data_IF_149264590173
#
_entry.id   IF_149264590173
#
_cell.length_a   1.000
_cell.length_b   1.000
_cell.length_c   1.000
_cell.angle_alpha   90.00
_cell.angle_beta   90.00
_cell.angle_gamma   90.00
#
_symmetry.space_group_name_H-M   'P 1'
#
loop_
_entity.id
_entity.type
_entity.pdbx_description
1 polymer ?
#
# COMPACT_ATOMS: atom_id res chain seq x y z
N UNK A 1 -9.62 -31.12 11.92
CA UNK A 1 -9.38 -29.60 12.68
C UNK A 1 -9.15 -28.77 10.79
N UNK A 2 -10.21 -27.92 11.00
CA UNK A 2 -10.46 -27.04 9.41
C UNK A 2 -9.26 -26.33 9.19
N UNK A 3 -8.14 -26.50 8.81
CA UNK A 3 -7.48 -25.35 8.29
C UNK A 3 -8.03 -24.54 7.44
N UNK A 4 -8.47 -23.21 7.69
CA UNK A 4 -9.26 -21.99 7.26
C UNK A 4 -8.10 -21.71 6.36
N UNK A 5 -7.81 -22.07 5.04
CA UNK A 5 -7.32 -22.08 3.87
C UNK A 5 -7.88 -20.14 3.90
N UNK A 6 -7.20 -19.61 4.61
CA UNK A 6 -7.45 -17.93 4.30
C UNK A 6 -7.17 -17.84 3.08
N UNK A 7 -8.01 -17.49 2.67
CA UNK A 7 -8.63 -16.76 0.93
C UNK A 7 -7.87 -15.46 1.08
N UNK A 8 -5.98 -15.45 0.26
CA UNK A 8 -5.48 -14.78 0.17
C UNK A 8 -6.18 -13.70 -0.68
N UNK A 9 -6.25 -12.22 -0.61
CA UNK A 9 -7.19 -11.12 -0.91
C UNK A 9 -6.19 -10.49 -1.23
N UNK A 10 -6.23 -9.32 -2.40
CA UNK A 10 -5.02 -8.58 -2.95
C UNK A 10 -5.66 -7.33 -2.28
N UNK A 11 -4.86 -6.58 -1.30
CA UNK A 11 -4.75 -5.32 -0.34
C UNK A 11 -4.14 -4.35 -1.07
N UNK A 12 -4.29 -2.92 -1.18
CA UNK A 12 -3.22 -2.02 -0.93
C UNK A 12 -2.66 -1.39 0.35
N UNK A 13 -1.15 -1.10 -0.10
CA UNK A 13 -0.45 -0.58 0.91
C UNK A 13 -0.33 0.72 1.47
N UNK A 14 -0.64 1.15 2.80
CA UNK A 14 -1.31 2.46 2.33
C UNK A 14 -0.03 3.23 2.85
N UNK A 15 1.87 2.63 2.84
CA UNK A 15 2.37 3.34 2.62
C UNK A 15 2.69 3.61 1.45
N UNK A 16 2.85 1.94 0.71
CA UNK A 16 3.41 2.77 -0.78
C UNK A 16 2.60 2.69 -1.79
N UNK A 17 1.21 2.62 -1.23
CA UNK A 17 -0.02 2.10 -2.79
C UNK A 17 0.38 0.67 -3.50
N UNK A 18 1.35 -0.24 -3.55
CA UNK A 18 1.25 -1.49 -4.00
C UNK A 18 0.54 -2.26 -3.69
N UNK A 19 -0.10 -3.36 -4.29
CA UNK A 19 -0.95 -4.45 -4.50
C UNK A 19 -0.02 -5.08 -3.58
N UNK A 20 -0.81 -6.38 -2.36
CA UNK A 20 -0.71 -7.58 -1.67
C UNK A 20 -1.47 -8.08 -1.46
N UNK A 21 -1.02 -9.34 -1.59
CA UNK A 21 -1.52 -10.20 -0.82
C UNK A 21 -1.74 -10.30 0.45
N UNK A 22 -3.07 -11.19 1.19
CA UNK A 22 -2.76 -11.08 2.33
C UNK A 22 -4.35 -11.60 2.68
N UNK A 23 -4.07 -13.24 3.99
CA UNK A 23 -3.17 -12.93 4.54
C UNK A 23 -2.43 -14.42 4.37
N UNK A 24 -0.63 -13.66 4.30
CA UNK A 24 0.14 -14.38 3.79
C UNK A 24 1.18 -15.35 5.29
N UNK A 25 0.62 -16.22 5.52
CA UNK A 25 1.35 -17.03 6.86
C UNK A 25 2.51 -17.28 6.73
N UNK A 26 3.06 -17.21 8.03
CA UNK A 26 4.94 -15.89 8.10
C UNK A 26 5.53 -15.20 7.67
N UNK A 27 4.43 -14.14 6.93
CA UNK A 27 5.08 -13.09 6.43
C UNK A 27 4.67 -11.91 7.71
N UNK A 28 5.24 -10.74 7.62
CA UNK A 28 5.08 -9.47 8.56
C UNK A 28 4.02 -8.71 8.60
N UNK A 29 3.63 -9.40 6.84
CA UNK A 29 2.84 -8.03 5.75
C UNK A 29 1.49 -8.32 6.69
N UNK A 30 0.40 -6.82 7.18
CA UNK A 30 -0.73 -6.70 8.29
C UNK A 30 -1.69 -6.42 7.28
N UNK A 31 -2.55 -6.19 7.40
CA UNK A 31 -3.79 -5.87 6.72
C UNK A 31 -3.91 -3.83 6.19
N UNK A 32 -2.86 -3.75 6.60
CA UNK A 32 -2.54 -2.28 6.25
C UNK A 32 -1.77 -1.66 5.36
N UNK A 33 -0.28 -2.86 5.50
CA UNK A 33 1.21 -2.48 4.85
C UNK A 33 1.33 -3.79 4.46
N UNK A 34 1.79 -4.06 3.24
CA UNK A 34 2.77 -4.94 2.80
C UNK A 34 4.23 -5.22 3.76
N UNK A 35 4.63 -6.10 3.33
CA UNK A 35 5.81 -7.08 4.49
C UNK A 35 7.11 -6.06 4.59
N UNK A 36 7.39 -5.43 3.67
CA UNK A 36 8.14 -4.73 3.56
C UNK A 36 8.55 -3.32 4.55
N UNK A 37 6.95 -3.10 4.82
CA UNK A 37 6.29 -1.38 4.94
C UNK A 37 5.90 -1.65 6.11
N UNK A 38 5.81 -2.94 6.78
CA UNK A 38 5.64 -3.54 8.26
C UNK A 38 6.73 -3.34 8.51
N UNK A 39 7.88 -4.19 8.15
CA UNK A 39 8.96 -4.01 9.04
C UNK A 39 10.07 -2.70 9.16
N UNK A 40 9.20 -1.57 8.39
CA UNK A 40 10.02 -0.33 8.37
C UNK A 40 9.69 0.32 9.90
N UNK A 41 10.71 1.29 10.40
CA UNK A 41 10.59 1.78 11.76
C UNK A 41 8.91 2.42 11.43
N UNK A 42 8.30 2.94 12.62
CA UNK A 42 6.90 3.69 12.48
C UNK A 42 6.77 4.78 11.84
N UNK A 43 8.29 5.75 12.68
CA UNK A 43 8.39 6.71 11.73
C UNK A 43 8.60 7.08 10.78
N UNK A 44 9.72 6.05 10.22
CA UNK A 44 9.82 6.31 8.32
C UNK A 44 8.54 5.77 7.64
N UNK A 45 7.58 4.98 8.08
CA UNK A 45 6.35 4.49 7.50
C UNK A 45 5.30 5.60 7.10
N UNK A 46 4.97 6.30 8.53
CA UNK A 46 4.54 7.99 8.50
C UNK A 46 4.93 8.67 7.61
N UNK A 47 6.38 8.87 7.42
CA UNK A 47 6.88 9.51 6.33
C UNK A 47 6.38 8.82 5.21
N UNK A 48 6.71 8.02 5.08
CA UNK A 48 6.58 7.20 3.33
C UNK A 48 4.49 7.76 2.91
N UNK A 49 4.07 7.05 4.04
CA UNK A 49 2.57 7.45 3.70
C UNK A 49 2.00 8.69 3.60
N UNK A 50 2.84 9.69 4.00
CA UNK A 50 2.78 11.23 3.66
C UNK A 50 3.19 11.45 2.66
N UNK A 51 4.54 10.97 1.97
CA UNK A 51 5.14 11.46 0.57
C UNK A 51 4.02 11.00 -0.28
N UNK A 52 3.92 9.81 -0.26
CA UNK A 52 3.09 8.76 -1.30
C UNK A 52 1.60 9.50 -1.84
N UNK A 53 0.80 9.39 -0.23
CA UNK A 53 -0.31 10.45 -0.57
C UNK A 53 0.17 11.59 -1.47
N UNK A 54 1.26 12.69 -1.43
CA UNK A 54 1.11 13.80 -1.62
C UNK A 54 1.85 13.41 -3.12
N UNK A 55 2.71 12.37 -3.29
CA UNK A 55 2.85 12.00 -4.91
C UNK A 55 1.48 11.61 -5.60
N UNK A 56 0.75 10.90 -5.66
CA UNK A 56 -0.83 10.30 -5.56
C UNK A 56 -1.21 11.55 -6.41
N UNK A 57 -1.31 12.38 -4.97
CA UNK A 57 -2.23 13.83 -5.63
C UNK A 57 -1.85 14.89 -6.43
N UNK A 58 -0.05 14.65 -6.39
CA UNK A 58 0.59 15.52 -7.72
C UNK A 58 0.42 14.95 -9.24
N UNK A 59 0.79 13.39 -9.20
CA UNK A 59 -0.17 12.80 -10.34
C UNK A 59 -1.02 12.90 -10.96
N UNK A 60 -2.45 13.07 -10.01
CA UNK A 60 -3.82 13.25 -10.33
C UNK A 60 -3.87 14.04 -11.14
N UNK A 61 -3.57 15.51 -10.22
CA UNK A 61 -3.71 16.63 -10.75
C UNK A 61 -3.04 17.00 -12.07
N UNK A 62 -1.47 16.57 -12.05
CA UNK A 62 -0.77 16.65 -13.34
C UNK A 62 -1.11 15.80 -14.79
N UNK A 63 -1.77 14.58 -14.47
CA UNK A 63 -2.77 13.52 -15.65
C UNK A 63 -3.96 14.67 -15.79
N UNK A 64 -4.66 15.95 -14.83
CA UNK A 64 -6.09 16.36 -15.00
C UNK A 64 -5.84 17.78 -16.18
N UNK A 65 -4.41 18.43 -15.88
CA UNK A 65 -3.86 18.89 -16.41
C UNK A 65 -3.65 18.86 -18.16
N UNK A 66 -3.10 17.64 -18.04
CA UNK A 66 -2.26 17.25 -19.26
C UNK A 66 -3.92 17.19 -20.05
N UNK A 67 -4.64 16.08 -19.81
CA UNK A 67 -5.92 15.95 -20.20
C UNK A 67 -7.05 17.29 -20.92
N UNK A 68 -6.45 17.67 -19.39
CA UNK A 68 -7.76 19.25 -20.30
C UNK A 68 -7.02 20.36 -21.08
N UNK A 69 -5.41 19.54 -21.30
CA UNK A 69 -4.82 20.72 -22.54
C UNK A 69 -4.72 20.01 -23.84
N UNK A 70 -5.76 19.24 -24.37
CA UNK A 70 -5.94 18.48 -25.51
C UNK A 70 -7.70 19.45 -26.14
#
# INVERSE_FOLDING_TARGET
>A
MSEQEDELEDRVCRACHQTYRYPIRKSSATRSHCETCANLPPSVRSTLEKLTKRVTQLTSRVEKLESGRQ
#
